data_IF_465810736223
#
_entry.id   IF_465810736223
#
_cell.length_a   1.000
_cell.length_b   1.000
_cell.length_c   1.000
_cell.angle_alpha   90.00
_cell.angle_beta   90.00
_cell.angle_gamma   90.00
#
_symmetry.space_group_name_H-M   'P 1'
#
loop_
_entity.id
_entity.type
_entity.pdbx_description
1 polymer ?
#
# COMPACT_ATOMS: atom_id res chain seq x y z
N UNK A 1 29.73 15.70 51.26
CA UNK A 1 30.00 15.59 50.38
C UNK A 1 29.21 14.74 49.05
N UNK A 2 28.74 15.40 48.12
CA UNK A 2 28.40 14.47 47.50
C UNK A 2 27.12 13.67 47.13
N UNK A 3 25.82 14.49 46.89
CA UNK A 3 24.76 13.82 47.30
C UNK A 3 24.50 12.65 45.73
N UNK A 4 24.00 11.92 46.18
CA UNK A 4 23.62 10.83 45.25
C UNK A 4 22.48 11.58 43.94
N UNK A 5 22.78 12.50 42.62
CA UNK A 5 22.21 12.44 41.71
C UNK A 5 21.78 11.28 40.63
N UNK A 6 20.00 11.32 40.78
CA UNK A 6 19.02 10.11 40.19
C UNK A 6 19.81 9.95 39.14
N UNK A 7 20.07 8.95 38.84
CA UNK A 7 19.28 8.29 37.35
C UNK A 7 18.27 8.46 37.32
N UNK A 8 17.99 9.74 36.32
CA UNK A 8 16.98 9.58 35.67
C UNK A 8 17.03 9.39 34.08
N UNK A 9 16.14 7.32 34.70
CA UNK A 9 16.00 6.95 33.16
C UNK A 9 15.50 7.04 32.55
N UNK A 10 15.16 7.90 31.52
CA UNK A 10 14.06 8.80 30.52
C UNK A 10 13.76 7.01 29.95
N UNK A 11 12.85 6.22 30.11
CA UNK A 11 11.60 5.64 29.53
C UNK A 11 11.43 6.62 28.52
N UNK A 12 11.76 6.10 27.34
CA UNK A 12 11.58 6.03 25.99
C UNK A 12 10.48 5.61 25.92
N UNK A 13 9.48 5.69 26.25
CA UNK A 13 7.90 4.99 25.96
C UNK A 13 7.87 4.72 24.44
N UNK A 14 8.50 4.20 23.68
CA UNK A 14 8.20 3.55 22.48
C UNK A 14 7.22 2.93 22.53
N UNK A 15 5.89 3.86 22.22
CA UNK A 15 4.61 3.41 21.51
C UNK A 15 4.71 2.46 20.35
N UNK A 16 4.12 1.77 20.35
CA UNK A 16 4.15 0.85 19.08
C UNK A 16 3.38 1.79 18.09
N UNK A 17 4.02 1.80 16.88
CA UNK A 17 3.87 2.01 15.52
C UNK A 17 2.79 1.65 15.25
N UNK A 18 1.40 2.42 15.69
CA UNK A 18 -0.35 1.05 15.27
C UNK A 18 -0.03 2.02 13.49
N UNK A 19 -0.24 0.97 12.99
CA UNK A 19 -0.36 1.27 11.64
C UNK A 19 -1.85 1.54 11.37
N UNK A 20 -2.17 2.93 10.40
CA UNK A 20 -3.44 3.01 10.08
C UNK A 20 -4.64 1.34 9.81
N UNK A 21 -5.64 1.65 10.72
CA UNK A 21 -6.68 0.45 10.72
C UNK A 21 -6.96 0.16 9.16
N UNK A 22 -7.14 -1.21 9.04
CA UNK A 22 -7.80 -1.72 7.52
C UNK A 22 -9.19 -1.33 7.86
N UNK A 23 -9.95 -1.27 6.71
CA UNK A 23 -11.49 -0.50 6.40
C UNK A 23 -12.47 -1.66 7.64
N UNK A 24 -13.72 -1.15 8.15
CA UNK A 24 -14.87 -2.25 8.38
C UNK A 24 -14.81 -3.58 8.11
N UNK A 25 -14.63 -3.45 6.40
CA UNK A 25 -14.32 -5.07 6.25
C UNK A 25 -13.23 -5.86 6.03
N UNK A 26 -12.12 -5.21 6.54
CA UNK A 26 -10.89 -6.16 6.80
C UNK A 26 -9.83 -6.09 5.47
N UNK A 27 -10.31 -4.93 4.50
CA UNK A 27 -9.53 -4.76 3.25
C UNK A 27 -7.94 -3.56 3.52
N UNK A 28 -7.19 -3.34 3.05
CA UNK A 28 -6.25 -2.57 3.34
C UNK A 28 -6.77 -1.29 2.69
N UNK A 29 -7.15 0.11 3.18
CA UNK A 29 -7.63 1.34 3.44
C UNK A 29 -6.42 1.95 2.75
N UNK A 30 -6.94 3.19 1.70
CA UNK A 30 -6.10 4.02 1.05
C UNK A 30 -5.16 5.00 2.39
N UNK A 31 -5.87 5.26 3.65
CA UNK A 31 -4.87 5.83 4.50
C UNK A 31 -3.63 4.79 4.78
N UNK A 32 -4.10 3.57 5.16
CA UNK A 32 -3.02 2.78 5.45
C UNK A 32 -1.96 3.11 4.47
N UNK A 33 -2.29 2.85 3.14
CA UNK A 33 -1.47 2.23 2.43
C UNK A 33 -0.57 3.89 1.91
N UNK A 34 -1.88 5.30 1.90
CA UNK A 34 -0.61 6.34 2.00
C UNK A 34 0.18 6.66 3.36
N UNK A 35 0.11 6.17 4.41
CA UNK A 35 0.91 6.34 5.41
C UNK A 35 1.69 5.25 5.71
N UNK A 36 2.05 3.84 5.11
CA UNK A 36 2.88 3.20 4.68
C UNK A 36 4.34 3.91 3.71
N UNK A 37 3.56 4.75 3.04
CA UNK A 37 4.39 5.09 1.96
C UNK A 37 4.97 6.17 2.36
N UNK A 38 4.24 7.09 3.18
CA UNK A 38 4.66 8.49 3.58
C UNK A 38 6.07 7.61 4.74
N UNK A 39 6.13 6.92 5.58
CA UNK A 39 6.96 6.45 6.50
C UNK A 39 7.81 5.68 5.95
N UNK A 40 7.71 4.92 4.52
CA UNK A 40 8.80 4.33 3.94
C UNK A 40 10.53 4.87 3.66
N UNK A 41 10.12 6.73 3.47
CA UNK A 41 11.53 7.32 3.65
C UNK A 41 12.14 7.51 4.91
N UNK A 42 11.88 7.07 5.75
CA UNK A 42 12.72 7.31 6.95
C UNK A 42 12.25 5.88 8.07
N UNK A 43 11.67 4.59 7.21
CA UNK A 43 11.31 3.40 8.27
C UNK A 43 11.21 2.20 7.42
N UNK A 44 12.84 1.43 7.47
CA UNK A 44 12.78 0.69 6.59
C UNK A 44 11.74 -0.27 7.12
N UNK A 45 10.93 -0.56 8.07
CA UNK A 45 10.29 -1.20 8.50
C UNK A 45 8.60 -0.99 7.33
N UNK A 46 8.42 0.28 7.17
CA UNK A 46 7.21 0.57 6.54
C UNK A 46 7.31 0.71 5.09
N UNK A 47 9.02 0.94 4.68
CA UNK A 47 9.24 0.70 3.16
C UNK A 47 9.06 -1.00 3.11
N UNK A 48 9.75 -1.92 3.26
CA UNK A 48 9.62 -3.44 3.29
C UNK A 48 8.18 -3.41 3.35
N UNK A 49 7.46 -3.25 4.24
CA UNK A 49 5.80 -3.18 4.13
C UNK A 49 5.03 -2.99 2.91
N UNK A 50 5.31 -1.88 2.14
CA UNK A 50 4.84 -0.91 1.15
C UNK A 50 5.41 -2.17 -0.20
N UNK A 51 6.36 -2.50 -0.07
CA UNK A 51 7.22 -3.41 -1.09
C UNK A 51 6.35 -4.12 -0.92
N UNK A 52 6.19 -5.01 -0.06
CA UNK A 52 5.22 -6.67 -0.01
C UNK A 52 4.04 -6.72 -0.39
N UNK A 53 3.47 -5.36 0.38
CA UNK A 53 1.95 -4.83 -0.25
C UNK A 53 2.11 -5.06 -1.67
N UNK A 54 2.76 -4.27 -2.59
CA UNK A 54 2.84 -4.16 -3.98
C UNK A 54 3.11 -5.05 -4.74
N UNK A 55 4.38 -5.82 -4.19
CA UNK A 55 4.67 -7.19 -5.17
C UNK A 55 3.66 -8.05 -5.06
N UNK A 56 2.35 -8.43 -3.57
CA UNK A 56 1.49 -9.02 -3.65
C UNK A 56 0.51 -8.51 -4.11
N UNK A 57 -0.15 -7.61 -4.54
CA UNK A 57 -0.76 -7.26 -5.24
C UNK A 57 -0.87 -7.73 -6.67
N UNK A 58 0.62 -7.13 -7.28
CA UNK A 58 1.42 -7.15 -8.97
C UNK A 58 0.89 -8.62 -8.97
N UNK A 59 1.73 -9.98 -8.29
CA UNK A 59 1.88 -10.93 -8.52
C UNK A 59 0.56 -11.59 -8.62
N UNK A 60 -0.21 -11.38 -7.74
CA UNK A 60 -1.58 -11.89 -7.70
C UNK A 60 -2.29 -11.58 -8.73
N UNK A 61 -2.45 -10.21 -9.11
CA UNK A 61 -2.92 -10.06 -10.52
C UNK A 61 -2.40 -10.86 -11.47
N UNK A 62 -1.57 -10.57 -11.76
CA UNK A 62 -0.60 -11.20 -13.08
C UNK A 62 -1.39 -12.91 -13.28
N UNK A 63 -0.80 -13.39 -12.02
CA UNK A 63 -1.34 -14.74 -11.51
C UNK A 63 -3.16 -15.19 -12.17
N UNK A 64 -4.16 -14.09 -11.73
CA UNK A 64 -5.15 -14.16 -11.96
C UNK A 64 -5.91 -14.16 -13.48
N UNK A 65 -4.84 -12.78 -13.92
CA UNK A 65 -4.39 -12.80 -15.70
C UNK A 65 -4.67 -14.38 -16.31
N UNK A 66 -3.33 -14.52 -16.10
CA UNK A 66 -3.19 -16.21 -16.72
C UNK A 66 -3.50 -16.98 -16.38
N UNK A 67 -4.05 -17.43 -14.82
CA UNK A 67 -4.91 -18.22 -14.84
C UNK A 67 -6.86 -18.14 -15.36
N UNK A 68 -6.69 -17.21 -15.58
CA UNK A 68 -8.26 -16.65 -16.76
C UNK A 68 -7.76 -17.17 -18.21
N UNK A 69 -6.92 -16.86 -18.45
CA UNK A 69 -6.66 -17.36 -20.12
C UNK A 69 -6.42 -18.59 -20.22
N UNK A 70 -5.54 -19.20 -19.12
CA UNK A 70 -5.77 -20.79 -19.22
C UNK A 70 -6.85 -21.37 -18.83
N UNK A 71 -7.94 -21.14 -18.54
CA UNK A 71 -9.34 -21.38 -18.43
C UNK A 71 -10.52 -21.28 -19.32
N UNK A 72 -9.48 -20.11 -21.08
CA UNK A 72 -10.14 -19.96 -21.84
C UNK A 72 -10.66 -18.38 -21.65
N UNK A 73 -10.80 -17.78 -21.20
CA UNK A 73 -10.91 -16.07 -20.92
C UNK A 73 -9.98 -15.68 -22.37
N UNK A 74 -10.60 -14.94 -23.00
CA UNK A 74 -9.43 -13.80 -24.05
C UNK A 74 -8.40 -13.46 -22.90
N UNK A 75 -7.30 -13.53 -24.23
CA UNK A 75 -6.07 -12.69 -23.52
C UNK A 75 -6.31 -11.55 -23.97
N UNK A 76 -6.02 -10.41 -22.64
CA UNK A 76 -5.89 -9.29 -22.20
C UNK A 76 -4.65 -8.88 -23.53
N UNK A 77 -4.75 -7.53 -24.21
CA UNK A 77 -4.39 -6.73 -24.77
C UNK A 77 -3.65 -6.09 -24.59
N UNK A 78 -2.89 -5.28 -23.85
CA UNK A 78 -1.83 -4.48 -23.17
C UNK A 78 -1.11 -4.05 -23.99
N UNK A 79 -0.85 -2.62 -24.41
CA UNK A 79 0.11 -2.05 -24.88
C UNK A 79 1.51 -1.48 -24.05
N UNK A 80 1.60 -2.00 -23.19
CA UNK A 80 2.95 -1.70 -21.82
C UNK A 80 2.76 -2.98 -20.93
N UNK A 81 3.73 -2.89 -20.53
CA UNK A 81 3.66 -4.22 -19.20
C UNK A 81 3.23 -3.18 -17.93
N UNK A 82 2.81 -4.09 -16.80
CA UNK A 82 2.76 -3.71 -15.58
C UNK A 82 3.88 -3.50 -14.65
N UNK A 83 4.06 -1.91 -14.55
CA UNK A 83 5.00 -1.38 -13.51
C UNK A 83 4.26 -1.10 -12.21
N UNK A 84 4.39 -1.73 -11.02
CA UNK A 84 3.82 -0.85 -10.07
C UNK A 84 4.53 -0.28 -8.85
N UNK A 85 5.10 1.07 -8.25
CA UNK A 85 6.18 1.01 -7.71
C UNK A 85 4.96 2.10 -6.74
N UNK A 86 6.30 3.06 -5.84
CA UNK A 86 5.23 3.61 -4.30
C UNK A 86 4.73 4.75 -5.04
N UNK A 87 5.44 5.40 -5.93
CA UNK A 87 5.07 6.42 -6.41
C UNK A 87 3.69 6.00 -7.52
N UNK A 88 3.71 5.24 -8.21
CA UNK A 88 2.83 4.80 -9.00
C UNK A 88 1.08 4.36 -8.12
N UNK A 89 1.67 3.62 -7.16
CA UNK A 89 0.23 3.78 -6.29
C UNK A 89 0.06 5.10 -5.20
N UNK A 90 0.46 6.09 -4.84
CA UNK A 90 -0.12 7.34 -4.35
C UNK A 90 -0.39 7.72 -5.72
N UNK A 91 -0.05 7.86 -6.70
CA UNK A 91 -0.74 8.97 -8.04
C UNK A 91 -2.07 7.94 -8.10
N UNK A 92 -2.10 6.40 -8.30
CA UNK A 92 -3.22 5.59 -8.23
C UNK A 92 -4.46 6.41 -7.47
N UNK A 93 -4.01 6.12 -5.84
CA UNK A 93 -4.92 6.34 -5.07
C UNK A 93 -5.50 7.74 -5.10
N UNK A 94 -4.62 8.68 -4.79
CA UNK A 94 -4.80 10.63 -4.88
C UNK A 94 -5.97 10.77 -6.21
N UNK A 95 -5.65 10.09 -7.61
CA UNK A 95 -6.91 9.99 -8.26
C UNK A 95 -8.07 9.44 -7.95
N UNK A 96 -7.91 7.98 -8.02
CA UNK A 96 -9.04 7.35 -7.73
C UNK A 96 -9.66 7.30 -6.45
N UNK A 97 -9.04 8.22 -5.39
CA UNK A 97 -9.77 8.57 -4.38
C UNK A 97 -10.23 9.75 -3.83
N UNK A 98 -9.91 10.78 -4.30
CA UNK A 98 -10.22 12.06 -4.84
C UNK A 98 -11.01 13.04 -3.29
N UNK A 99 -11.80 12.10 -2.10
CA UNK A 99 -12.32 12.47 -1.10
C UNK A 99 -11.15 11.95 0.11
N UNK A 100 -10.74 12.93 0.79
CA UNK A 100 -9.63 12.44 1.42
C UNK A 100 -10.30 12.11 2.79
N UNK A 101 -11.86 12.26 3.01
CA UNK A 101 -12.49 12.15 4.28
C UNK A 101 -12.73 10.69 4.36
N UNK A 102 -12.79 9.91 3.20
CA UNK A 102 -13.08 9.18 2.99
C UNK A 102 -12.07 7.21 3.11
N UNK A 103 -11.05 8.00 3.30
CA UNK A 103 -9.62 7.28 2.73
C UNK A 103 -9.46 6.44 3.95
N UNK A 104 -10.14 6.51 5.11
CA UNK A 104 -10.41 5.49 6.31
C UNK A 104 -11.13 3.92 5.81
N UNK A 105 -12.31 4.14 4.81
CA UNK A 105 -13.40 3.14 4.83
C UNK A 105 -12.93 2.73 3.47
N UNK A 106 -12.62 3.50 2.46
CA UNK A 106 -12.27 3.14 1.12
C UNK A 106 -10.72 1.97 0.81
N UNK A 107 -11.25 0.94 0.10
CA UNK A 107 -10.31 0.00 0.19
C UNK A 107 -9.24 0.19 -1.03
N UNK A 108 -8.19 0.22 -1.18
CA UNK A 108 -6.68 0.54 -1.72
C UNK A 108 -6.75 -0.19 -2.87
N UNK A 109 -6.45 -1.26 -2.74
CA UNK A 109 -6.71 -2.30 -4.24
C UNK A 109 -7.04 -2.17 -5.08
N UNK A 110 -8.45 -2.07 -4.82
CA UNK A 110 -8.92 -2.50 -6.57
C UNK A 110 -8.54 -1.14 -7.47
N UNK A 111 -8.12 0.46 -6.17
CA UNK A 111 -8.17 1.70 -7.35
C UNK A 111 -6.66 1.33 -7.35
N UNK A 112 -5.94 0.64 -7.30
CA UNK A 112 -4.32 0.20 -7.41
C UNK A 112 -4.64 -0.29 -8.92
N UNK A 113 -5.56 -1.32 -8.82
CA UNK A 113 -5.37 -2.25 -10.28
C UNK A 113 -6.11 -1.65 -11.30
N UNK A 114 -7.30 -1.14 -11.02
CA UNK A 114 -7.93 -0.64 -11.93
C UNK A 114 -6.86 0.84 -12.84
N UNK A 115 -6.28 1.17 -11.99
CA UNK A 115 -5.65 2.15 -12.77
C UNK A 115 -4.12 1.54 -12.96
N UNK A 116 -3.45 0.59 -12.85
CA UNK A 116 -2.49 -0.45 -13.60
C UNK A 116 -3.43 -0.74 -14.79
N UNK A 117 -4.11 -0.88 -14.70
CA UNK A 117 -4.83 -1.61 -16.00
C UNK A 117 -5.13 -0.90 -16.88
N UNK A 118 -5.20 0.42 -16.29
CA UNK A 118 -5.14 1.50 -17.45
C UNK A 118 -4.13 2.02 -18.31
N UNK A 119 -3.25 2.57 -17.25
CA UNK A 119 -2.17 2.41 -17.49
C UNK A 119 -0.98 1.61 -18.61
N UNK A 120 -1.44 0.11 -18.09
CA UNK A 120 -1.15 -0.71 -19.49
C UNK A 120 -1.50 -0.66 -20.63
N UNK A 121 -2.62 0.20 -21.12
CA UNK A 121 -3.79 0.34 -22.07
C UNK A 121 -4.43 -0.84 -22.55
N UNK A 122 -4.90 -1.73 -21.17
CA UNK A 122 -5.31 -3.11 -21.40
C UNK A 122 -6.95 -2.65 -22.02
N UNK A 123 -6.90 -3.78 -23.07
CA UNK A 123 -8.64 -3.67 -23.49
C UNK A 123 -9.40 -5.48 -23.63
#
# INVERSE_FOLDING_TARGET
MRSLSLLALLALSIAPAMAAPTTGTGRISVTQVMEMVQRARSDATARNTVIAYLAGVGETAGLMVSEAVARGAAPLKCTSSFNLSEDVALAALSAGAPDTASWAETPATPIILADLFARAGCS
#
